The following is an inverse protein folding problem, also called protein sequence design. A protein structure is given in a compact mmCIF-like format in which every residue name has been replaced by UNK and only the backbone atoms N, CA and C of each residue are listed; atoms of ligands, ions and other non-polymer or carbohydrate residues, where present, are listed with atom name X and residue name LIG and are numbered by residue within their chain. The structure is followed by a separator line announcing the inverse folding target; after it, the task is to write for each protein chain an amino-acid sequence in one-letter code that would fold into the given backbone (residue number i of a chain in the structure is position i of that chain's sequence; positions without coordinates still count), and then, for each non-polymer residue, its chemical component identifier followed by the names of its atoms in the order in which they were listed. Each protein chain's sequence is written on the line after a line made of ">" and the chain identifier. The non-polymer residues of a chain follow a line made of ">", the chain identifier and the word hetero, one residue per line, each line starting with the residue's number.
data_IF_895493579680
#
_entry.id   IF_895493579680
#
_cell.length_a   1.000
_cell.length_b   1.000
_cell.length_c   1.000
_cell.angle_alpha   90.00
_cell.angle_beta   90.00
_cell.angle_gamma   90.00
#
_symmetry.space_group_name_H-M   'P 1'
#
loop_
_entity.id
_entity.type
_entity.pdbx_description
1 polymer ?
#
# COMPACT_ATOMS: atom_id res chain seq x y z
N UNK A 1 62.36 14.10 40.40
CA UNK A 1 62.86 13.47 39.58
C UNK A 1 62.09 13.77 38.55
N UNK A 2 60.99 14.86 37.83
CA UNK A 2 62.38 15.71 36.84
C UNK A 2 62.63 14.80 36.06
N UNK A 3 61.85 14.69 34.70
CA UNK A 3 62.29 15.41 33.59
C UNK A 3 63.56 14.91 32.66
N UNK A 4 63.48 14.89 31.15
CA UNK A 4 63.29 15.00 30.31
C UNK A 4 63.59 14.41 29.19
N UNK A 5 62.88 14.36 27.58
CA UNK A 5 63.86 13.90 26.55
C UNK A 5 64.47 12.73 26.45
N UNK A 6 63.93 12.09 24.94
CA UNK A 6 64.07 12.83 23.62
C UNK A 6 62.96 12.44 22.42
N UNK A 7 62.10 13.28 22.07
CA UNK A 7 61.61 12.94 20.57
C UNK A 7 62.45 12.33 19.25
N UNK A 8 61.59 12.11 18.27
CA UNK A 8 61.97 11.42 17.04
C UNK A 8 62.16 10.11 16.70
N UNK A 9 61.26 10.02 15.12
CA UNK A 9 61.24 10.09 14.07
C UNK A 9 59.96 8.83 13.21
N UNK A 10 59.31 9.72 12.35
CA UNK A 10 58.48 8.66 11.43
C UNK A 10 58.08 7.54 11.76
N UNK A 11 56.53 7.63 11.12
CA UNK A 11 55.86 6.76 10.28
C UNK A 11 55.02 7.24 9.82
N UNK A 12 54.40 8.24 9.20
CA UNK A 12 52.46 8.58 8.33
C UNK A 12 52.39 6.96 7.90
N UNK A 13 51.34 6.50 8.47
CA UNK A 13 50.21 5.62 7.72
C UNK A 13 48.88 6.36 8.37
N UNK A 14 48.04 6.74 7.18
CA UNK A 14 47.10 7.52 7.16
C UNK A 14 45.88 6.38 7.39
N UNK A 15 45.67 5.67 8.46
CA UNK A 15 44.57 4.96 8.72
C UNK A 15 43.26 5.19 8.14
N UNK A 16 42.51 4.71 7.71
CA UNK A 16 41.39 5.17 6.82
C UNK A 16 40.48 5.66 7.25
N UNK A 17 40.18 7.15 7.51
CA UNK A 17 39.03 8.18 7.60
C UNK A 17 38.22 7.24 7.65
N UNK A 18 37.11 6.54 8.42
CA UNK A 18 36.08 6.44 8.84
C UNK A 18 34.63 7.31 8.02
N UNK A 19 34.67 7.89 6.65
CA UNK A 19 34.20 9.03 6.23
C UNK A 19 32.46 8.12 6.55
N UNK A 20 32.50 8.68 7.94
CA UNK A 20 30.73 8.79 8.22
C UNK A 20 30.06 9.37 6.76
N UNK A 21 29.74 8.80 6.09
CA UNK A 21 29.34 9.79 5.00
C UNK A 21 27.64 9.57 5.35
N UNK A 22 26.97 11.02 5.25
CA UNK A 22 25.96 11.67 5.73
C UNK A 22 24.75 10.93 5.25
N UNK A 23 23.49 10.19 5.83
CA UNK A 23 22.73 9.65 5.49
C UNK A 23 21.82 10.13 4.76
N UNK A 24 22.38 10.58 3.41
CA UNK A 24 21.13 11.10 2.39
C UNK A 24 20.25 10.06 1.74
N UNK A 25 20.49 8.87 2.33
CA UNK A 25 19.62 7.67 1.21
C UNK A 25 18.39 7.50 1.70
N UNK A 26 17.69 7.78 3.23
CA UNK A 26 16.96 7.20 3.78
C UNK A 26 15.60 8.04 3.58
N UNK A 27 15.50 8.85 2.74
CA UNK A 27 14.41 9.76 2.19
C UNK A 27 13.65 9.06 0.49
N UNK A 28 13.99 9.20 -0.11
CA UNK A 28 14.19 8.17 -1.43
C UNK A 28 13.85 7.19 -1.56
N UNK A 29 14.18 5.99 -0.52
CA UNK A 29 13.46 4.74 -0.19
C UNK A 29 12.57 4.38 0.07
N UNK A 30 12.17 5.63 1.00
CA UNK A 30 10.34 5.49 1.83
C UNK A 30 9.52 5.87 0.72
N UNK A 31 10.03 7.32 -0.18
CA UNK A 31 9.40 7.73 -1.07
C UNK A 31 8.41 6.34 -1.60
N UNK A 32 9.51 5.58 -2.62
CA UNK A 32 9.38 4.37 -3.51
C UNK A 32 8.79 3.44 -3.06
N UNK A 33 8.57 2.82 -1.57
CA UNK A 33 7.76 2.53 -1.22
C UNK A 33 6.36 3.00 -1.40
N UNK A 34 6.16 3.74 -0.87
CA UNK A 34 4.88 4.41 -0.37
C UNK A 34 4.34 4.76 -1.70
N UNK A 35 5.09 4.98 -2.80
CA UNK A 35 4.05 4.87 -4.38
C UNK A 35 3.87 3.35 -4.22
N UNK A 36 4.68 2.38 -4.54
CA UNK A 36 4.32 1.25 -4.78
C UNK A 36 3.62 0.55 -3.76
N UNK A 37 3.45 0.78 -2.93
CA UNK A 37 1.87 0.01 -1.60
C UNK A 37 0.84 0.71 -2.55
N UNK A 38 1.03 2.33 -2.70
CA UNK A 38 -0.25 2.94 -3.66
C UNK A 38 -1.27 2.67 -4.49
N UNK A 39 -0.13 2.19 -5.41
CA UNK A 39 -0.51 1.88 -7.09
C UNK A 39 -0.67 0.38 -6.64
N UNK A 40 -0.31 -0.88 -6.01
CA UNK A 40 -0.61 -2.71 -5.43
C UNK A 40 -1.94 -2.33 -4.85
N UNK A 41 -2.54 -1.50 -3.67
CA UNK A 41 -3.44 -1.17 -3.53
C UNK A 41 -4.91 -0.64 -4.29
N UNK A 42 -4.33 0.61 -5.28
CA UNK A 42 -5.05 0.64 -6.15
C UNK A 42 -5.64 -0.28 -6.86
N UNK A 43 -4.89 -0.88 -7.75
CA UNK A 43 -5.01 -2.18 -8.07
C UNK A 43 -5.64 -3.29 -7.47
N UNK A 44 -5.92 -3.73 -6.59
CA UNK A 44 -6.26 -4.74 -5.62
C UNK A 44 -8.22 -4.21 -5.34
N UNK A 45 -8.00 -2.85 -5.23
CA UNK A 45 -9.64 -1.99 -4.91
C UNK A 45 -10.20 -2.42 -6.64
N UNK A 46 -9.36 -1.89 -7.60
CA UNK A 46 -10.20 -1.99 -8.97
C UNK A 46 -10.55 -3.53 -9.33
N UNK A 47 -9.79 -4.72 -8.92
CA UNK A 47 -10.05 -5.92 -9.02
C UNK A 47 -11.18 -5.90 -8.31
N UNK A 48 -11.33 -5.81 -7.08
CA UNK A 48 -12.53 -5.96 -6.41
C UNK A 48 -13.95 -5.24 -6.81
N UNK A 49 -13.64 -3.77 -7.01
CA UNK A 49 -14.92 -3.53 -7.94
C UNK A 49 -15.06 -3.96 -8.77
N UNK A 50 -14.45 -4.83 -9.78
CA UNK A 50 -14.80 -5.88 -10.28
C UNK A 50 -15.19 -7.11 -10.70
N UNK A 51 -15.11 -7.25 -9.12
CA UNK A 51 -15.61 -8.74 -8.65
C UNK A 51 -17.00 -8.81 -8.64
N UNK A 52 -16.94 -7.67 -7.37
CA UNK A 52 -18.15 -7.40 -7.27
C UNK A 52 -19.18 -6.62 -8.21
N UNK A 53 -18.75 -5.92 -8.94
CA UNK A 53 -20.04 -5.80 -10.21
C UNK A 53 -20.33 -6.58 -11.00
N UNK A 54 -19.56 -7.54 -11.50
CA UNK A 54 -19.72 -8.92 -11.72
C UNK A 54 -20.81 -9.96 -11.38
N UNK A 55 -20.64 -10.27 -9.75
CA UNK A 55 -21.65 -10.56 -8.88
C UNK A 55 -23.08 -10.11 -8.70
N UNK A 56 -22.75 -8.55 -8.67
CA UNK A 56 -24.34 -7.86 -9.01
C UNK A 56 -24.95 -8.31 -10.12
N UNK A 57 -23.93 -8.26 -11.00
CA UNK A 57 -25.03 -8.24 -12.42
C UNK A 57 -25.28 -9.47 -12.69
N UNK A 58 -24.49 -10.83 -11.89
CA UNK A 58 -25.28 -12.12 -11.61
C UNK A 58 -26.30 -12.60 -10.77
N UNK A 59 -26.86 -11.59 -9.75
CA UNK A 59 -28.08 -11.49 -8.84
C UNK A 59 -29.00 -10.93 -9.93
N UNK A 60 -28.68 -9.94 -10.60
CA UNK A 60 -29.76 -9.44 -11.04
C UNK A 60 -30.15 -10.08 -11.90
N UNK A 61 -29.47 -10.54 -12.90
CA UNK A 61 -29.60 -11.91 -13.82
C UNK A 61 -30.74 -13.34 -13.36
N UNK A 62 -29.82 -13.43 -12.25
CA UNK A 62 -30.83 -14.78 -11.39
C UNK A 62 -32.44 -14.12 -10.81
N UNK A 63 -31.91 -13.04 -10.81
CA UNK A 63 -33.51 -12.19 -10.16
C UNK A 63 -34.30 -12.35 -11.85
N UNK A 64 -33.97 -12.15 -12.79
CA UNK A 64 -34.57 -12.32 -14.20
C UNK A 64 -35.59 -13.50 -14.12
N UNK A 65 -34.54 -14.58 -14.48
CA UNK A 65 -35.22 -16.07 -14.65
C UNK A 65 -35.62 -16.57 -13.27
N UNK A 66 -35.94 -16.07 -12.29
CA UNK A 66 -36.09 -16.54 -10.78
C UNK A 66 -37.85 -16.47 -11.39
N UNK A 67 -38.43 -17.43 -10.85
CA UNK A 67 -39.87 -17.59 -10.78
C UNK A 67 -41.04 -16.71 -9.58
N UNK A 68 -40.10 -16.88 -7.96
CA UNK A 68 -40.60 -16.35 -6.87
C UNK A 68 -40.28 -14.95 -6.80
N UNK A 69 -41.41 -14.39 -6.81
CA UNK A 69 -41.21 -12.85 -6.33
C UNK A 69 -40.45 -12.36 -5.33
N UNK A 70 -40.67 -13.31 -4.21
CA UNK A 70 -39.44 -13.22 -3.34
C UNK A 70 -38.23 -13.28 -3.20
N UNK A 71 -38.18 -14.51 -3.76
CA UNK A 71 -36.56 -14.48 -4.36
C UNK A 71 -36.45 -13.35 -5.62
N UNK A 72 -36.94 -12.88 -6.16
CA UNK A 72 -36.78 -11.67 -7.00
C UNK A 72 -36.40 -11.14 -6.15
N UNK A 73 -37.16 -10.02 -4.89
CA UNK A 73 -37.06 -9.16 -4.13
C UNK A 73 -35.46 -9.26 -3.24
N UNK A 74 -35.28 -10.35 -2.99
CA UNK A 74 -34.24 -11.15 -1.98
C UNK A 74 -32.68 -10.59 -3.18
N UNK A 75 -32.27 -11.10 -4.10
CA UNK A 75 -31.82 -11.06 -5.22
C UNK A 75 -31.69 -9.62 -5.69
N UNK A 76 -32.64 -8.90 -5.83
CA UNK A 76 -32.08 -7.72 -6.27
C UNK A 76 -31.96 -6.41 -4.95
N UNK A 77 -32.87 -6.91 -3.94
CA UNK A 77 -32.34 -6.20 -2.33
C UNK A 77 -30.88 -6.28 -1.98
N UNK A 78 -30.27 -7.84 -2.47
CA UNK A 78 -28.83 -7.77 -1.76
C UNK A 78 -27.90 -7.41 -3.30
N UNK A 79 -28.03 -7.52 -4.19
CA UNK A 79 -27.29 -6.69 -5.68
C UNK A 79 -27.19 -4.99 -5.04
N UNK A 80 -28.13 -4.97 -4.54
CA UNK A 80 -28.62 -3.23 -4.12
C UNK A 80 -27.27 -3.41 -3.25
N UNK A 81 -27.41 -3.27 -1.95
CA UNK A 81 -26.95 -3.66 -0.74
C UNK A 81 -25.30 -3.99 -1.11
N UNK A 82 -24.84 -5.02 -1.84
CA UNK A 82 -23.74 -5.25 -2.33
C UNK A 82 -22.98 -3.58 -3.15
N UNK A 83 -23.40 -3.29 -3.98
CA UNK A 83 -22.83 -2.14 -4.90
C UNK A 83 -23.16 -1.14 -3.91
N UNK A 84 -23.92 -0.93 -2.67
CA UNK A 84 -24.01 0.72 -1.59
C UNK A 84 -22.66 0.34 -1.07
N UNK A 85 -22.66 -0.65 -0.28
CA UNK A 85 -21.71 -1.14 0.64
C UNK A 85 -20.06 -1.18 0.05
N UNK A 86 -19.65 -1.49 -1.35
CA UNK A 86 -18.43 -1.72 -2.47
C UNK A 86 -18.15 -0.09 -2.97
N UNK A 87 -19.08 0.86 -2.83
CA UNK A 87 -19.44 2.06 -3.14
C UNK A 87 -18.85 2.87 -1.95
N UNK A 88 -19.07 2.72 -0.55
CA UNK A 88 -18.58 3.35 0.59
C UNK A 88 -17.13 2.87 1.22
N UNK A 89 -17.09 1.36 0.64
CA UNK A 89 -15.76 0.19 1.15
C UNK A 89 -14.33 1.17 0.27
N UNK A 90 -14.65 1.30 -1.06
CA UNK A 90 -13.55 1.70 -2.03
C UNK A 90 -13.14 3.09 -2.00
N UNK A 91 -14.10 3.86 -1.72
CA UNK A 91 -14.31 5.69 -1.27
C UNK A 91 -13.35 5.83 0.24
N UNK A 92 -13.77 4.82 0.95
CA UNK A 92 -13.17 4.85 2.28
C UNK A 92 -11.58 4.25 1.93
N UNK A 93 -11.50 3.14 1.63
CA UNK A 93 -10.29 2.95 1.53
C UNK A 93 -9.24 3.55 0.25
N UNK A 94 -9.55 4.32 -0.83
CA UNK A 94 -9.09 4.94 -1.49
C UNK A 94 -8.85 6.41 -0.61
N UNK A 95 -9.83 6.85 0.24
CA UNK A 95 -9.10 8.01 1.12
C UNK A 95 -8.71 8.07 2.18
N UNK A 96 -8.41 7.04 2.57
CA UNK A 96 -7.55 6.64 3.94
C UNK A 96 -5.72 6.02 3.13
N UNK A 97 -5.54 5.89 1.88
CA UNK A 97 -4.68 6.13 1.37
C UNK A 97 -3.77 7.30 0.55
N UNK A 98 -4.58 8.33 0.33
CA UNK A 98 -4.35 9.74 0.23
C UNK A 98 -3.81 10.51 1.62
#
# INVERSE_FOLDING_TARGET
>A
MEDDMTATKVARETGPATTISKPAEKKAAVDTRRVLVGEAVEAALHTYEQAVANFVQFEHKAAEVTTSERTKAALNLHATFLADLTAVYVRTARAAMR
#
